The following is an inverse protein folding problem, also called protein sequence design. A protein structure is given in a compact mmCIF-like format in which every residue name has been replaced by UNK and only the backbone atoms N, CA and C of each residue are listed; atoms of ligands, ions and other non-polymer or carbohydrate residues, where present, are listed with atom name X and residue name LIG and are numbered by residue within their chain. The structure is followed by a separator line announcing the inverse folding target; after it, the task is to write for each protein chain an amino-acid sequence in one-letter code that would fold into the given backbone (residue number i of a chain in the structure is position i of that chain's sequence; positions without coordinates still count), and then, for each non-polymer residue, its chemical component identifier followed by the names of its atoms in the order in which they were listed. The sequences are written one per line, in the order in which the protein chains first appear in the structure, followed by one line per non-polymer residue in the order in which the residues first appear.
data_IF_066891528288
#
_entry.id   IF_066891528288
#
_cell.length_a   1.000
_cell.length_b   1.000
_cell.length_c   1.000
_cell.angle_alpha   90.00
_cell.angle_beta   90.00
_cell.angle_gamma   90.00
#
_symmetry.space_group_name_H-M   'P 1'
#
loop_
_entity.id
_entity.type
_entity.pdbx_description
1 polymer ?
#
# COMPACT_ATOMS: atom_id res chain seq x y z
N UNK A 1 11.16 -15.18 6.05
CA UNK A 1 10.92 -15.27 8.06
C UNK A 1 9.90 -14.25 7.72
N UNK A 2 9.08 -14.70 8.95
CA UNK A 2 7.55 -13.77 8.99
C UNK A 2 8.58 -12.68 9.74
N UNK A 3 8.11 -11.05 9.26
CA UNK A 3 8.50 -9.63 9.75
C UNK A 3 6.95 -9.15 10.65
N UNK A 4 6.24 -9.53 10.73
CA UNK A 4 5.27 -9.07 11.15
C UNK A 4 5.15 -9.71 13.05
N UNK A 5 4.77 -9.16 14.10
CA UNK A 5 5.17 -9.79 15.22
C UNK A 5 3.38 -9.63 16.20
N UNK A 6 2.88 -9.42 15.27
CA UNK A 6 1.27 -9.56 16.17
C UNK A 6 0.54 -10.34 15.65
N UNK A 7 1.09 -11.74 14.47
CA UNK A 7 0.18 -12.41 13.95
C UNK A 7 1.45 -13.63 14.02
N UNK A 8 1.04 -14.94 13.64
CA UNK A 8 2.12 -15.89 13.32
C UNK A 8 2.22 -16.16 11.81
N UNK A 9 2.89 -17.23 11.64
CA UNK A 9 3.09 -17.22 10.04
C UNK A 9 1.51 -17.99 9.50
N UNK A 10 1.08 -18.67 9.92
CA UNK A 10 0.07 -19.51 9.52
C UNK A 10 -1.34 -18.50 9.44
N UNK A 11 -1.46 -17.48 10.57
CA UNK A 11 -2.34 -16.22 9.79
C UNK A 11 -2.25 -15.77 8.52
N UNK A 12 -0.84 -15.21 8.38
CA UNK A 12 -0.49 -14.76 7.03
C UNK A 12 -0.83 -15.36 5.79
N UNK A 13 -0.13 -17.04 5.87
CA UNK A 13 -0.17 -17.78 4.64
C UNK A 13 -1.76 -18.18 4.34
N UNK A 14 -2.36 -18.17 5.20
CA UNK A 14 -3.73 -18.81 5.10
C UNK A 14 -4.88 -17.54 4.57
N UNK A 15 -4.40 -16.41 4.82
CA UNK A 15 -4.87 -14.68 4.53
C UNK A 15 -4.06 -14.60 3.17
N UNK A 16 -2.90 -14.75 3.08
CA UNK A 16 -2.57 -13.98 1.77
C UNK A 16 -3.18 -15.05 0.89
N UNK A 17 -3.11 -16.78 1.09
CA UNK A 17 -3.74 -17.41 0.01
C UNK A 17 -5.15 -17.04 -0.85
N UNK A 18 -5.83 -16.97 0.51
CA UNK A 18 -6.92 -16.54 -0.11
C UNK A 18 -7.61 -15.13 -0.47
N UNK A 19 -6.59 -14.25 -0.04
CA UNK A 19 -6.77 -12.73 -1.04
C UNK A 19 -5.62 -13.16 -2.78
N UNK A 20 -5.05 -13.74 -2.34
CA UNK A 20 -4.63 -14.48 -4.15
C UNK A 20 -5.36 -14.47 -4.93
N UNK A 21 -6.56 -15.91 -4.39
CA UNK A 21 -7.35 -16.51 -5.00
C UNK A 21 -8.69 -15.41 -5.60
N UNK A 22 -9.11 -14.36 -4.59
CA UNK A 22 -9.77 -13.27 -4.87
C UNK A 22 -9.84 -12.27 -5.96
N UNK A 23 -8.13 -12.18 -5.77
CA UNK A 23 -7.62 -10.90 -6.64
C UNK A 23 -7.52 -11.56 -8.07
N UNK A 24 -7.12 -13.03 -8.12
CA UNK A 24 -6.86 -13.69 -9.64
C UNK A 24 -8.24 -13.75 -10.65
N UNK A 25 -8.84 -13.89 -9.55
CA UNK A 25 -10.55 -14.08 -9.93
C UNK A 25 -11.47 -12.75 -10.21
N UNK A 26 -11.05 -11.79 -9.65
CA UNK A 26 -11.36 -10.06 -10.18
C UNK A 26 -10.87 -9.82 -10.76
N UNK A 27 -9.31 -10.15 -11.29
CA UNK A 27 -8.59 -9.97 -12.65
C UNK A 27 -8.97 -10.41 -13.97
N UNK A 28 -9.31 -11.60 -13.72
CA UNK A 28 -9.93 -12.68 -14.90
C UNK A 28 -11.67 -11.35 -15.03
N UNK A 29 -12.47 -11.69 -13.89
CA UNK A 29 -13.71 -10.90 -14.60
C UNK A 29 -13.24 -9.34 -15.33
N UNK A 30 -12.41 -8.25 -14.69
CA UNK A 30 -11.78 -7.41 -15.14
C UNK A 30 -11.53 -7.58 -16.33
N UNK A 31 -10.64 -8.36 -16.94
CA UNK A 31 -10.10 -8.08 -18.08
C UNK A 31 -11.31 -8.94 -19.45
N UNK A 32 -12.50 -9.85 -18.51
CA UNK A 32 -13.00 -10.21 -19.57
C UNK A 32 -14.42 -9.04 -20.27
N UNK A 33 -14.00 -8.17 -19.20
CA UNK A 33 -15.12 -6.93 -19.92
C UNK A 33 -14.57 -5.86 -20.85
N UNK A 34 -15.27 -5.33 -21.90
CA UNK A 34 -15.16 -4.52 -23.15
C UNK A 34 -15.02 -2.91 -22.50
N UNK A 35 -15.40 -2.74 -21.06
CA UNK A 35 -15.90 -1.45 -20.60
C UNK A 35 -15.46 -1.76 -19.14
N UNK A 36 -14.79 -2.02 -18.30
CA UNK A 36 -14.66 -1.85 -16.63
C UNK A 36 -14.95 -0.68 -16.12
N UNK A 37 -15.58 -0.79 -15.05
CA UNK A 37 -16.04 0.10 -14.37
C UNK A 37 -14.93 0.87 -13.06
N UNK A 38 -14.45 2.01 -13.16
CA UNK A 38 -13.33 2.95 -12.34
C UNK A 38 -13.33 1.55 -10.96
N UNK A 39 -14.61 1.69 -10.15
CA UNK A 39 -14.77 0.84 -8.93
C UNK A 39 -14.19 -0.38 -9.24
N UNK A 40 -14.40 -0.97 -10.31
CA UNK A 40 -13.72 -2.31 -10.69
C UNK A 40 -12.26 -2.49 -10.08
N UNK A 41 -11.73 -1.57 -10.92
CA UNK A 41 -10.20 -0.85 -10.78
C UNK A 41 -9.54 -0.52 -9.74
N UNK A 42 -10.34 0.65 -9.20
CA UNK A 42 -10.49 0.49 -7.45
C UNK A 42 -9.81 -0.92 -6.28
N UNK A 43 -10.94 -1.55 -6.23
CA UNK A 43 -11.29 -2.80 -5.70
C UNK A 43 -10.33 -3.74 -6.27
N UNK A 44 -9.70 -3.69 -7.46
CA UNK A 44 -8.14 -4.43 -7.90
C UNK A 44 -7.20 -3.58 -6.93
N UNK A 45 -7.07 -2.89 -7.16
CA UNK A 45 -5.81 -1.81 -6.34
C UNK A 45 -5.97 -1.66 -4.90
N UNK A 46 -6.64 -1.68 -4.43
CA UNK A 46 -6.90 -1.57 -2.97
C UNK A 46 -6.77 -3.36 -2.18
N UNK A 47 -7.22 -4.60 -3.23
CA UNK A 47 -6.91 -5.40 -2.65
C UNK A 47 -5.74 -6.15 -3.01
N UNK A 48 -4.90 -5.75 -4.04
CA UNK A 48 -3.43 -6.08 -4.35
C UNK A 48 -2.67 -4.97 -3.46
N UNK A 49 -2.69 -3.74 -2.53
CA UNK A 49 -1.89 -3.22 -1.66
C UNK A 49 -2.15 -3.98 -0.66
N UNK A 50 -3.31 -4.98 -0.21
CA UNK A 50 -3.46 -5.57 0.79
C UNK A 50 -2.95 -6.91 0.69
N UNK A 51 -2.85 -7.13 -0.59
CA UNK A 51 -1.55 -8.32 -1.09
C UNK A 51 -0.56 -8.30 -0.44
N UNK A 52 0.22 -7.02 -0.88
CA UNK A 52 1.28 -6.61 -0.59
C UNK A 52 1.82 -6.51 0.91
N UNK A 53 0.79 -5.88 1.46
CA UNK A 53 1.26 -6.01 2.82
C UNK A 53 1.27 -7.36 3.72
N UNK A 54 0.50 -8.10 3.07
CA UNK A 54 0.14 -9.21 4.05
C UNK A 54 1.64 -9.96 3.64
N UNK A 55 1.40 -10.50 2.27
CA UNK A 55 2.94 -11.00 1.60
C UNK A 55 4.15 -10.08 2.30
N UNK A 56 4.23 -8.99 2.25
CA UNK A 56 5.51 -8.32 3.19
C UNK A 56 5.57 -8.75 4.44
N UNK A 57 4.17 -8.98 4.88
CA UNK A 57 3.95 -9.44 6.86
C UNK A 57 5.11 -11.07 6.68
N UNK A 58 4.25 -11.78 5.83
CA UNK A 58 4.35 -13.09 5.76
C UNK A 58 5.97 -13.48 5.51
N UNK A 59 6.69 -12.34 4.60
CA UNK A 59 8.12 -12.83 4.96
C UNK A 59 8.81 -13.04 3.29
N UNK A 60 7.78 -13.29 2.56
CA UNK A 60 7.77 -13.39 0.82
C UNK A 60 8.82 -12.33 0.72
N UNK A 61 9.42 -12.88 -0.41
CA UNK A 61 10.37 -12.20 -1.03
C UNK A 61 10.22 -10.71 -1.66
N UNK A 62 10.68 -9.64 -1.27
CA UNK A 62 10.73 -8.38 -1.57
C UNK A 62 10.35 -8.24 -3.34
N UNK A 63 11.45 -8.79 -4.15
CA UNK A 63 11.65 -9.33 -5.13
C UNK A 63 10.20 -9.65 -5.87
N UNK A 64 9.42 -10.44 -5.22
CA UNK A 64 7.95 -11.00 -5.73
C UNK A 64 6.78 -9.88 -5.50
N UNK A 65 7.35 -8.95 -4.89
CA UNK A 65 6.28 -7.98 -4.66
C UNK A 65 5.91 -6.95 -5.89
N UNK A 66 7.55 -6.96 -6.49
CA UNK A 66 7.27 -6.14 -7.35
C UNK A 66 6.58 -5.90 -8.52
N UNK A 67 5.66 -7.02 -9.40
CA UNK A 67 5.02 -7.14 -10.46
C UNK A 67 3.43 -6.84 -9.69
N UNK A 68 3.08 -7.37 -8.60
CA UNK A 68 2.02 -6.72 -7.92
C UNK A 68 1.69 -5.15 -7.47
N UNK A 69 2.36 -4.52 -7.30
CA UNK A 69 2.68 -3.08 -7.10
C UNK A 69 2.31 -2.70 -7.96
N UNK A 70 3.15 -2.71 -9.69
CA UNK A 70 3.15 -2.27 -10.66
C UNK A 70 1.60 -2.39 -11.03
N UNK A 71 0.93 -3.95 -11.43
CA UNK A 71 -0.29 -4.06 -11.44
C UNK A 71 -1.25 -2.41 -10.09
N UNK A 72 -0.93 -2.63 -9.31
CA UNK A 72 -1.59 -2.10 -8.37
C UNK A 72 -1.86 -0.87 -8.85
N UNK A 73 -0.28 0.24 -9.36
CA UNK A 73 -0.62 1.31 -9.03
C UNK A 73 -0.87 1.86 -10.62
N UNK A 74 -1.35 0.54 -11.65
CA UNK A 74 -1.54 0.90 -12.93
C UNK A 74 -3.57 0.68 -13.23
N UNK A 75 -3.51 -0.48 -11.94
CA UNK A 75 -4.98 -0.31 -11.36
C UNK A 75 -5.45 0.92 -10.85
N UNK A 76 -4.89 1.78 -9.81
CA UNK A 76 -5.06 3.05 -9.10
C UNK A 76 -5.28 3.73 -10.18
N UNK A 77 -4.29 3.95 -11.17
CA UNK A 77 -4.27 5.27 -12.52
C UNK A 77 -5.69 5.07 -12.81
N UNK A 78 -6.42 3.90 -13.74
CA UNK A 78 -7.86 4.17 -13.84
C UNK A 78 -8.21 4.22 -12.89
N UNK A 79 -8.63 4.40 -11.69
CA UNK A 79 -9.95 5.28 -10.86
C UNK A 79 -9.97 6.53 -11.04
N UNK A 80 -8.36 7.27 -11.58
CA UNK A 80 -8.47 8.69 -11.32
C UNK A 80 -9.63 9.25 -12.51
N UNK A 81 -10.95 10.09 -12.10
CA UNK A 81 -11.28 10.60 -13.08
C UNK A 81 -11.06 12.34 -13.47
N UNK A 82 -10.54 12.09 -14.95
CA UNK A 82 -10.41 13.24 -15.15
C UNK A 82 -10.82 14.64 -15.56
N UNK A 83 -12.47 14.41 -15.25
CA UNK A 83 -13.54 15.59 -14.81
C UNK A 83 -13.87 15.62 -12.99
N UNK A 84 -12.87 15.07 -12.50
CA UNK A 84 -13.46 15.78 -10.52
C UNK A 84 -12.33 16.63 -10.39
N UNK A 85 -12.79 17.07 -9.50
CA UNK A 85 -12.04 18.16 -8.56
C UNK A 85 -11.41 17.75 -7.48
N UNK A 86 -10.22 17.33 -7.34
CA UNK A 86 -9.21 16.52 -6.32
C UNK A 86 -8.61 17.81 -5.12
N UNK A 87 -9.22 19.23 -5.59
CA UNK A 87 -8.31 20.13 -5.23
C UNK A 87 -8.41 20.31 -3.37
N UNK A 88 -9.60 19.30 -2.97
CA UNK A 88 -9.97 18.98 -1.02
C UNK A 88 -10.25 17.38 -0.97
N UNK A 89 -8.93 16.83 -1.93
CA UNK A 89 -8.78 15.08 -1.89
C UNK A 89 -9.66 14.35 -2.09
N UNK A 90 -11.13 15.22 -2.59
CA UNK A 90 -12.33 14.39 -3.19
C UNK A 90 -11.84 13.31 -3.69
N UNK A 91 -12.97 11.96 -3.47
CA UNK A 91 -12.63 11.25 -4.71
C UNK A 91 -11.66 9.95 -4.75
N UNK A 92 -10.70 10.54 -3.83
CA UNK A 92 -9.38 9.50 -3.87
C UNK A 92 -9.67 9.13 -2.05
N UNK A 93 -8.80 7.99 -1.75
CA UNK A 93 -8.56 7.93 -0.24
C UNK A 93 -7.20 8.28 -0.27
N UNK A 94 -6.97 9.58 0.99
CA UNK A 94 -5.51 10.45 0.96
C UNK A 94 -4.74 9.32 1.18
N UNK A 95 -5.05 8.42 2.53
CA UNK A 95 -3.85 7.44 2.71
C UNK A 95 -3.52 6.28 2.20
N UNK A 96 -4.50 5.74 1.34
CA UNK A 96 -4.35 4.72 0.58
C UNK A 96 -3.20 5.04 -0.66
N UNK A 97 -3.60 6.23 -1.30
CA UNK A 97 -2.63 6.65 -2.48
C UNK A 97 -1.49 6.93 -1.92
N UNK A 98 -1.04 7.38 -0.80
CA UNK A 98 0.16 7.85 0.10
C UNK A 98 0.83 6.43 -0.14
N UNK A 99 0.50 5.72 0.85
CA UNK A 99 0.71 4.67 0.69
C UNK A 99 1.21 3.48 -0.61
N UNK A 100 0.17 3.50 -1.38
CA UNK A 100 0.61 2.66 -2.56
C UNK A 100 1.23 3.17 -3.85
N UNK A 101 1.38 4.72 -3.41
CA UNK A 101 2.75 5.62 -3.88
C UNK A 101 4.42 4.75 -2.99
N UNK A 102 4.48 5.07 -2.04
CA UNK A 102 5.33 4.62 -1.36
C UNK A 102 6.04 3.57 -1.46
N UNK A 103 4.95 2.39 -1.85
CA UNK A 103 5.00 0.82 -1.89
C UNK A 103 5.64 1.07 -3.51
N UNK A 104 5.18 1.76 -4.53
CA UNK A 104 5.85 1.89 -5.77
C UNK A 104 7.15 2.58 -5.99
N UNK A 105 7.59 3.28 -4.29
CA UNK A 105 8.96 3.99 -4.31
C UNK A 105 9.72 3.15 -3.92
N UNK A 106 9.39 2.00 -2.85
CA UNK A 106 10.31 1.12 -2.40
C UNK A 106 10.51 0.03 -3.49
N UNK A 107 9.70 -0.23 -4.63
CA UNK A 107 9.70 -1.03 -5.22
C UNK A 107 10.33 -0.96 -6.53
N UNK A 108 10.89 0.20 -6.47
CA UNK A 108 11.43 0.76 -7.89
C UNK A 108 10.32 0.51 -9.09
N UNK A 109 8.96 0.31 -8.56
CA UNK A 109 7.87 0.68 -9.80
C UNK A 109 7.97 1.57 -11.15
N UNK A 110 9.19 2.40 -11.24
CA UNK A 110 8.96 3.33 -12.15
C UNK A 110 8.19 3.48 -13.06
N UNK A 111 8.06 2.78 -13.99
CA UNK A 111 6.96 3.02 -15.35
C UNK A 111 5.66 3.36 -14.41
N UNK A 112 5.31 2.44 -13.84
CA UNK A 112 3.94 2.50 -13.11
C UNK A 112 3.48 3.76 -11.93
N UNK A 113 4.60 3.97 -11.74
CA UNK A 113 4.64 5.78 -10.34
C UNK A 113 4.86 6.75 -11.80
N UNK A 114 5.27 6.50 -12.94
CA UNK A 114 5.28 8.09 -14.13
C UNK A 114 3.66 7.58 -14.59
N UNK A 115 3.32 6.39 -14.92
CA UNK A 115 2.08 6.56 -15.18
C UNK A 115 1.21 7.62 -14.45
N UNK A 116 0.73 6.56 -13.44
CA UNK A 116 0.09 7.49 -12.34
C UNK A 116 0.15 9.25 -11.82
N UNK A 117 1.75 9.23 -11.86
CA UNK A 117 1.99 10.81 -11.59
C UNK A 117 1.24 11.53 -12.41
N UNK A 118 1.81 11.06 -14.18
CA UNK A 118 1.23 11.48 -15.26
C UNK A 118 -0.52 11.85 -15.29
N UNK A 119 -1.57 11.02 -14.89
CA UNK A 119 -3.02 11.25 -14.44
C UNK A 119 -3.00 11.64 -13.48
N UNK A 120 -2.46 11.91 -12.01
CA UNK A 120 -2.44 13.09 -10.84
C UNK A 120 -2.36 14.36 -11.67
N UNK A 121 -1.16 14.92 -12.25
CA UNK A 121 -0.99 16.11 -12.73
C UNK A 121 -2.06 16.28 -13.64
N UNK A 122 -2.56 15.75 -15.01
CA UNK A 122 -3.24 16.08 -15.74
C UNK A 122 -4.59 15.82 -14.89
N UNK A 123 -5.34 15.79 -14.03
CA UNK A 123 -6.64 16.53 -13.13
C UNK A 123 -5.94 16.91 -11.90
N UNK A 124 -4.85 18.03 -11.68
CA UNK A 124 -4.34 19.15 -11.29
C UNK A 124 -4.54 18.30 -9.67
N UNK A 125 -4.17 17.07 -9.06
CA UNK A 125 -4.17 17.01 -7.66
C UNK A 125 -2.83 17.48 -6.80
N UNK A 126 -2.94 18.05 -5.72
CA UNK A 126 -2.05 18.79 -5.12
C UNK A 126 -1.71 18.33 -3.91
N UNK A 127 -0.67 17.63 -3.59
CA UNK A 127 -0.33 17.50 -1.95
C UNK A 127 1.33 17.03 -2.08
N UNK A 128 1.59 17.91 -0.75
CA UNK A 128 3.10 17.91 -0.87
C UNK A 128 3.97 16.70 -0.55
N UNK A 129 2.99 15.98 0.53
CA UNK A 129 4.03 14.14 0.23
C UNK A 129 3.74 13.57 -1.04
N UNK A 130 2.53 13.42 -1.39
CA UNK A 130 2.77 12.54 -2.92
C UNK A 130 3.61 13.33 -3.88
N UNK A 131 3.50 14.43 -3.77
CA UNK A 131 4.26 15.28 -4.83
C UNK A 131 5.89 15.01 -4.90
N UNK A 132 6.17 14.72 -3.43
CA UNK A 132 7.44 14.80 -2.87
C UNK A 132 8.34 13.53 -3.51
N UNK A 133 6.93 12.51 -3.15
CA UNK A 133 7.23 10.92 -3.83
C UNK A 133 7.38 10.67 -4.79
N UNK A 134 6.47 11.25 -5.89
CA UNK A 134 6.85 11.18 -7.39
C UNK A 134 7.90 12.28 -7.96
N UNK A 135 8.19 13.23 -7.10
CA UNK A 135 9.91 13.04 -7.80
C UNK A 135 10.85 12.32 -7.85
N UNK A 136 10.72 11.05 -6.95
CA UNK A 136 11.52 9.97 -7.64
C UNK A 136 11.59 9.57 -9.08
N UNK A 137 10.70 9.72 -9.39
CA UNK A 137 10.46 8.91 -10.75
C UNK A 137 10.73 10.32 -11.86
N UNK A 138 10.04 11.48 -11.21
CA UNK A 138 9.73 12.60 -12.52
C UNK A 138 10.34 13.78 -11.16
N UNK A 139 11.76 14.37 -11.58
CA UNK A 139 12.29 15.26 -10.61
C UNK A 139 11.74 16.54 -11.23
N UNK A 140 10.81 16.63 -12.24
CA UNK A 140 10.17 18.15 -12.42
C UNK A 140 8.84 18.07 -11.85
N UNK A 141 8.46 17.08 -11.33
CA UNK A 141 7.00 16.75 -10.89
C UNK A 141 6.68 18.14 -10.20
N UNK A 142 5.34 18.66 -9.85
CA UNK A 142 5.12 20.50 -9.26
C UNK A 142 5.24 20.02 -7.59
N UNK A 143 5.86 20.50 -6.85
CA UNK A 143 5.88 20.23 -6.11
C UNK A 143 5.09 21.70 -4.98
N UNK A 144 3.67 21.25 -4.61
CA UNK A 144 3.14 22.52 -4.29
C UNK A 144 3.40 22.59 -2.36
N UNK A 145 3.61 23.87 -1.67
CA UNK A 145 3.68 24.30 -0.50
C UNK A 145 2.77 23.48 0.49
N UNK A 146 1.84 22.95 0.37
CA UNK A 146 1.70 22.48 1.25
C UNK A 146 0.71 21.15 1.25
N UNK A 147 0.80 20.35 2.49
CA UNK A 147 -0.34 18.87 2.52
C UNK A 147 -1.97 19.54 2.20
N UNK A 148 -2.39 18.57 1.72
CA UNK A 148 -3.95 18.13 1.19
C UNK A 148 -4.90 18.62 2.45
N UNK A 149 -4.01 17.39 3.88
CA UNK A 149 -4.36 17.87 5.55
C UNK A 149 -3.20 17.99 6.47
N UNK A 150 -3.23 19.64 6.22
CA UNK A 150 -2.32 20.47 7.05
C UNK A 150 -2.54 20.41 8.56
N UNK A 151 -3.70 19.97 9.09
CA UNK A 151 -4.03 19.85 10.45
C UNK A 151 -3.39 18.13 11.00
N UNK A 152 -2.98 18.12 9.91
CA UNK A 152 -2.72 16.21 10.85
C UNK A 152 -1.53 16.36 11.11
N UNK A 153 -1.43 15.96 11.82
CA UNK A 153 0.07 16.03 13.00
C UNK A 153 1.18 15.04 12.44
N UNK A 154 0.44 13.99 12.24
CA UNK A 154 1.76 12.67 11.55
C UNK A 154 1.82 13.15 10.23
N UNK A 155 0.97 13.70 8.84
CA UNK A 155 1.52 14.17 7.82
C UNK A 155 2.10 15.17 8.08
N UNK A 156 2.21 16.02 8.93
CA UNK A 156 3.13 17.56 8.69
C UNK A 156 4.47 17.04 9.17
N UNK A 157 4.37 15.85 10.43
CA UNK A 157 5.65 15.38 10.83
C UNK A 157 6.79 14.54 9.81
N UNK A 158 5.72 14.45 9.04
CA UNK A 158 6.50 13.38 7.48
C UNK A 158 7.24 15.03 6.75
N UNK A 159 6.21 15.47 6.40
CA UNK A 159 6.31 16.83 5.64
C UNK A 159 8.08 17.48 6.20
N UNK A 160 8.34 17.74 7.81
CA UNK A 160 8.86 18.53 8.31
C UNK A 160 10.26 17.44 7.85
N UNK A 161 10.12 16.36 8.00
CA UNK A 161 11.19 15.24 7.70
C UNK A 161 11.83 15.23 6.18
N UNK A 162 11.25 15.69 5.45
CA UNK A 162 11.73 16.10 3.95
C UNK A 162 12.22 17.34 3.82
N UNK A 163 12.23 17.99 4.62
CA UNK A 163 12.56 19.72 4.75
C UNK A 163 13.92 19.65 5.79
N UNK A 164 14.06 18.44 6.63
CA UNK A 164 15.13 18.52 7.38
C UNK A 164 16.54 18.04 6.61
N UNK A 165 18.01 18.31 7.35
CA UNK A 165 18.90 17.84 6.87
C UNK A 165 18.69 16.06 6.82
N UNK A 166 19.57 15.35 6.37
CA UNK A 166 19.52 13.41 6.86
C UNK A 166 19.62 13.42 8.19
N UNK A 167 20.50 13.90 9.38
CA UNK A 167 20.37 13.32 10.12
C UNK A 167 19.12 13.87 10.99
N UNK A 168 18.58 15.05 10.76
CA UNK A 168 17.39 15.80 11.44
C UNK A 168 15.77 14.66 11.04
N UNK A 169 16.28 14.35 9.89
CA UNK A 169 15.27 13.72 8.98
C UNK A 169 14.99 12.01 9.89
N UNK A 170 16.28 11.49 9.50
CA UNK A 170 16.49 10.11 10.49
C UNK A 170 15.60 10.31 11.91
N UNK A 171 15.40 11.55 12.79
CA UNK A 171 14.88 11.42 13.83
C UNK A 171 13.54 11.91 13.85
N UNK A 172 13.46 12.68 13.04
CA UNK A 172 11.78 13.41 12.53
C UNK A 172 11.33 11.98 12.24
N UNK A 173 11.69 10.78 11.50
CA UNK A 173 11.02 9.75 11.13
C UNK A 173 11.07 8.57 12.29
N UNK A 174 11.99 8.93 13.16
CA UNK A 174 11.87 8.14 13.99
C UNK A 174 11.13 8.51 14.92
N UNK A 175 10.98 9.83 15.80
CA UNK A 175 9.79 10.36 16.43
C UNK A 175 8.56 9.99 16.05
N UNK A 176 8.21 10.28 14.14
CA UNK A 176 6.84 9.61 13.63
C UNK A 176 6.67 7.91 14.17
N UNK A 177 7.47 7.23 13.86
CA UNK A 177 7.29 5.99 14.17
C UNK A 177 7.05 5.30 15.44
N UNK A 178 7.17 5.81 16.23
CA UNK A 178 6.92 5.89 17.69
C UNK A 178 6.36 6.44 18.42
N UNK A 179 5.86 7.72 17.78
CA UNK A 179 4.68 8.95 18.20
C UNK A 179 3.38 9.08 18.23
N UNK A 180 3.69 9.01 16.75
CA UNK A 180 2.66 9.21 16.00
C UNK A 180 1.91 8.05 15.40
N UNK A 181 2.92 7.47 14.41
CA UNK A 181 1.94 6.53 13.26
C UNK A 181 1.06 5.46 13.92
N UNK A 182 1.50 4.14 15.15
CA UNK A 182 0.69 3.83 16.14
C UNK A 182 -0.11 4.60 17.09
N UNK A 183 -1.21 5.09 16.32
CA UNK A 183 -2.34 5.73 17.12
C UNK A 183 -3.95 5.52 16.50
N UNK A 184 -4.93 5.96 17.47
CA UNK A 184 -6.06 5.74 17.01
C UNK A 184 -6.35 6.94 15.91
N UNK A 185 -6.00 7.90 16.14
CA UNK A 185 -6.55 8.91 15.14
C UNK A 185 -5.81 9.04 13.91
N UNK A 186 -4.54 8.41 13.74
CA UNK A 186 -3.69 7.79 12.26
C UNK A 186 -4.09 6.80 11.72
N UNK A 187 -4.56 5.91 12.22
CA UNK A 187 -4.46 4.62 11.58
C UNK A 187 -6.46 4.13 11.90
N UNK A 188 -7.28 5.27 12.24
CA UNK A 188 -8.65 5.04 12.01
C UNK A 188 -8.55 3.63 12.38
N UNK A 189 -9.66 3.00 11.23
CA UNK A 189 -10.50 1.38 11.89
C UNK A 189 -9.67 0.48 11.64
N UNK A 190 -7.69 0.55 11.27
CA UNK A 190 -7.00 -0.29 11.28
C UNK A 190 -6.34 -0.25 12.70
N UNK A 191 -6.66 0.70 13.23
CA UNK A 191 -5.88 0.29 14.62
C UNK A 191 -6.52 -0.59 15.55
N UNK A 192 -5.73 -1.60 16.58
CA UNK A 192 -5.95 -2.35 16.95
C UNK A 192 -6.75 -4.02 16.02
N UNK A 193 -6.22 -4.08 14.70
CA UNK A 193 -7.29 -4.86 13.76
C UNK A 193 -6.31 -6.10 13.89
N UNK A 194 -5.08 -6.23 14.62
CA UNK A 194 -4.87 -7.58 15.21
C UNK A 194 -5.14 -8.17 16.05
N UNK A 195 -6.35 -7.34 16.75
CA UNK A 195 -7.10 -8.23 17.77
C UNK A 195 -8.56 -8.42 17.34
N UNK A 196 -9.11 -8.10 16.42
CA UNK A 196 -10.33 -8.48 15.58
C UNK A 196 -10.19 -9.89 15.28
N UNK A 197 -11.33 -10.95 15.72
CA UNK A 197 -11.03 -12.08 14.72
C UNK A 197 -11.13 -11.88 12.84
N UNK A 198 -10.66 -13.14 12.18
CA UNK A 198 -10.86 -12.82 11.01
C UNK A 198 -9.67 -12.59 10.44
N UNK A 199 -9.69 -11.90 9.18
CA UNK A 199 -8.14 -11.28 7.70
C UNK A 199 -8.27 -9.95 7.40
N UNK A 200 -8.90 -9.33 8.75
CA UNK A 200 -8.62 -7.85 8.37
C UNK A 200 -7.00 -7.18 8.57
N UNK A 201 -6.01 -7.83 9.13
CA UNK A 201 -5.47 -7.28 9.90
C UNK A 201 -4.12 -7.56 8.28
N UNK A 202 -3.61 -6.89 8.11
CA UNK A 202 -2.86 -6.95 7.06
C UNK A 202 -1.02 -6.57 7.31
N UNK A 203 -0.52 -6.10 8.24
CA UNK A 203 0.39 -5.74 9.16
C UNK A 203 0.42 -3.61 9.20
N UNK A 204 1.08 -3.59 10.51
CA UNK A 204 1.37 -2.08 10.58
C UNK A 204 2.63 -2.05 9.89
N UNK A 205 2.17 -0.89 8.21
CA UNK A 205 4.09 -0.71 8.15
C UNK A 205 3.52 0.72 7.52
N UNK A 206 4.59 1.57 7.94
CA UNK A 206 5.00 2.68 7.24
C UNK A 206 5.43 2.94 6.33
N UNK A 207 5.13 2.75 5.05
CA UNK A 207 5.51 2.60 3.98
C UNK A 207 6.30 3.84 3.48
N UNK A 208 5.49 4.85 3.74
CA UNK A 208 5.46 6.30 3.46
C UNK A 208 7.15 6.81 4.35
N UNK A 209 7.29 6.61 5.79
CA UNK A 209 8.02 6.64 6.52
C UNK A 209 9.82 6.26 5.51
N UNK A 210 10.00 4.95 5.29
CA UNK A 210 10.83 4.23 4.52
C UNK A 210 10.98 4.85 2.79
N UNK A 211 9.77 4.90 2.03
CA UNK A 211 9.94 5.65 1.15
C UNK A 211 10.68 6.95 1.19
N UNK A 212 10.13 8.19 1.96
CA UNK A 212 11.19 9.38 2.59
C UNK A 212 12.40 9.12 2.93
N UNK A 213 12.76 8.12 3.49
CA UNK A 213 14.41 7.66 3.84
C UNK A 213 15.04 6.65 2.54
N UNK A 214 14.32 6.42 1.36
CA UNK A 214 14.89 5.98 0.47
C UNK A 214 15.03 7.52 -0.60
N UNK A 215 14.25 8.11 -0.90
CA UNK A 215 14.05 9.34 -1.69
C UNK A 215 14.67 10.47 -0.87
N UNK A 216 15.35 10.23 -0.01
CA UNK A 216 16.52 11.45 0.81
C UNK A 216 17.91 11.00 0.70
N UNK A 217 17.87 9.34 0.49
CA UNK A 217 19.18 8.54 1.11
C UNK A 217 19.47 8.98 2.17
N UNK A 218 18.48 8.51 3.35
CA UNK A 218 18.90 8.53 4.60
C UNK A 218 19.60 7.29 4.92
N UNK A 219 20.79 7.76 5.86
CA UNK A 219 21.03 6.73 7.15
C UNK A 219 19.60 6.11 7.79
N UNK A 220 19.41 5.31 7.67
CA UNK A 220 18.54 4.35 8.25
C UNK A 220 18.77 3.46 9.37
N UNK A 221 19.96 3.48 9.57
CA UNK A 221 20.41 2.16 10.57
C UNK A 221 19.69 2.34 11.65
N UNK A 222 19.48 3.38 12.54
CA UNK A 222 18.60 3.53 13.59
C UNK A 222 17.25 3.45 13.44
N UNK A 223 16.32 3.23 12.19
CA UNK A 223 14.67 2.91 11.98
C UNK A 223 14.89 1.02 11.96
N UNK A 224 16.32 0.38 11.97
CA UNK A 224 16.00 -0.93 11.64
C UNK A 224 15.67 -1.50 13.07
N UNK A 225 14.90 -2.06 13.02
CA UNK A 225 13.88 -2.75 14.31
C UNK A 225 12.63 -2.09 14.83
N UNK A 226 12.52 -0.59 14.05
CA UNK A 226 11.15 -0.11 14.66
C UNK A 226 10.20 -0.59 14.04
N UNK A 227 9.03 -1.14 15.18
CA UNK A 227 8.44 -1.99 15.09
C UNK A 227 7.13 -1.92 13.75
N UNK A 228 7.08 -0.93 12.95
CA UNK A 228 6.38 -0.35 11.89
C UNK A 228 7.03 -0.21 10.42
N UNK A 229 8.42 0.00 10.67
CA UNK A 229 9.14 0.02 9.52
C UNK A 229 9.49 -0.71 8.47
N UNK A 230 9.28 -0.64 6.90
CA UNK A 230 9.55 -1.88 6.44
C UNK A 230 10.82 -1.99 6.24
N UNK A 231 11.97 -2.03 6.87
CA UNK A 231 13.25 -2.10 6.29
C UNK A 231 13.58 -2.46 5.42
N UNK A 232 13.29 -4.11 5.61
CA UNK A 232 13.85 -5.03 4.30
C UNK A 232 12.52 -4.81 3.13
N UNK A 233 11.87 -3.82 2.66
CA UNK A 233 11.16 -3.34 1.92
C UNK A 233 12.66 -1.96 1.02
N UNK A 234 12.94 -1.58 2.11
CA UNK A 234 13.91 -0.45 1.33
C UNK A 234 15.50 -1.07 1.16
N UNK A 235 15.80 -2.12 1.51
CA UNK A 235 16.87 -2.35 1.25
C UNK A 235 17.25 -3.97 0.67
N UNK A 236 16.21 -4.59 0.45
CA UNK A 236 16.12 -6.18 0.27
C UNK A 236 15.98 -7.14 1.29
N UNK A 237 15.81 -7.78 0.36
CA UNK A 237 15.70 -9.38 1.40
C UNK A 237 16.82 -9.63 2.26
N UNK A 238 17.26 -9.88 3.31
CA UNK A 238 18.42 -10.45 4.67
C UNK A 238 18.99 -11.66 3.29
N UNK A 239 20.30 -12.01 3.37
CA UNK A 239 20.93 -13.06 2.35
C UNK A 239 20.61 -14.23 3.14
N UNK A 240 20.54 -15.18 1.93
CA UNK A 240 20.07 -16.52 2.08
C UNK A 240 18.45 -16.60 2.54
N UNK A 241 17.79 -15.66 1.94
CA UNK A 241 15.97 -15.38 1.96
C UNK A 241 15.67 -16.92 0.65
N UNK A 242 14.89 -17.91 0.73
CA UNK A 242 14.72 -18.71 0.02
C UNK A 242 13.53 -17.71 -1.19
N UNK A 243 14.04 -18.07 -2.83
CA UNK A 243 13.26 -17.63 -3.63
C UNK A 243 11.60 -18.06 -3.33
N UNK A 244 10.71 -17.41 -3.53
CA UNK A 244 9.21 -17.56 -3.48
C UNK A 244 8.87 -18.81 -3.99
N UNK A 245 8.06 -19.57 -3.19
CA UNK A 245 7.50 -20.30 -3.56
C UNK A 245 6.87 -20.37 -5.11
N UNK A 246 7.11 -21.07 -6.05
CA UNK A 246 6.60 -20.85 -7.79
C UNK A 246 5.06 -20.68 -7.49
N UNK A 247 4.61 -21.30 -6.58
CA UNK A 247 3.15 -20.79 -6.18
C UNK A 247 2.94 -20.94 -5.02
N UNK A 248 1.85 -20.38 -4.17
CA UNK A 248 1.28 -20.69 -2.59
C UNK A 248 0.00 -21.98 -3.26
N UNK A 249 0.74 -23.05 -1.93
CA UNK A 249 -0.53 -24.43 -2.15
C UNK A 249 -1.48 -23.72 -2.42
N UNK A 250 -2.06 -24.02 -3.22
CA UNK A 250 -3.96 -24.23 -3.73
C UNK A 250 -4.37 -23.98 -2.44
N UNK A 251 -5.45 -23.00 -2.09
CA UNK A 251 -6.33 -22.66 -0.93
C UNK A 251 -7.07 -24.01 -0.29
N UNK A 252 -6.50 -24.71 0.67
CA UNK A 252 -7.84 -25.55 1.39
C UNK A 252 -8.62 -25.73 0.75
N UNK A 253 -9.51 -27.44 0.07
CA UNK A 253 -10.72 -27.21 -0.16
C UNK A 253 -11.91 -26.76 0.49
N UNK A 254 -11.51 -26.73 2.13
CA UNK A 254 -12.48 -25.88 2.40
C UNK A 254 -13.25 -24.39 2.63
N UNK A 255 -12.20 -23.85 1.73
CA UNK A 255 -12.10 -22.42 1.19
C UNK A 255 -12.51 -21.98 -0.26
N UNK A 256 -12.71 -23.37 -1.23
CA UNK A 256 -13.73 -23.36 -2.12
C UNK A 256 -15.04 -22.65 -1.90
N UNK A 257 -15.75 -21.79 -1.71
CA UNK A 257 -17.44 -21.15 -1.93
C UNK A 257 -18.20 -22.37 -2.64
N UNK A 258 -18.61 -22.84 -1.62
CA UNK A 258 -19.75 -23.87 -2.17
C UNK A 258 -21.15 -22.80 -3.09
N UNK A 259 -20.79 -23.54 -4.49
CA UNK A 259 -22.14 -22.35 -5.34
C UNK A 259 -23.16 -22.10 -4.46
N UNK A 260 -23.03 -20.73 -4.48
CA UNK A 260 -24.07 -20.30 -3.64
C UNK A 260 -25.75 -20.88 -4.02
N UNK A 261 -26.31 -21.59 -3.54
CA UNK A 261 -27.78 -22.45 -3.42
C UNK A 261 -28.60 -21.22 -4.42
N UNK A 262 -29.66 -22.17 -5.38
CA UNK A 262 -30.33 -21.03 -5.85
C UNK A 262 -31.02 -20.32 -5.10
N UNK A 263 -30.85 -18.70 -4.84
CA UNK A 263 -32.03 -18.06 -4.27
C UNK A 263 -33.64 -18.47 -4.23
N UNK A 264 -34.18 -19.09 -3.76
CA UNK A 264 -35.54 -19.20 -3.85
C UNK A 264 -35.99 -18.44 -3.94
N UNK A 265 -36.89 -18.07 -5.36
CA UNK A 265 -37.78 -16.50 -5.32
C UNK A 265 -39.00 -16.65 -4.54
N UNK A 266 -39.06 -15.93 -3.36
CA UNK A 266 -39.70 -15.48 -2.90
C UNK A 266 -41.08 -14.65 -3.36
N UNK A 267 -41.28 -14.82 -4.07
CA UNK A 267 -42.74 -14.08 -4.82
C UNK A 267 -43.47 -15.01 -5.49
N UNK A 268 -43.74 -15.92 -5.26
CA UNK A 268 -44.79 -16.79 -5.46
C UNK A 268 -45.63 -17.47 -4.74
N UNK A 269 -46.34 -16.33 -4.54
CA UNK A 269 -47.76 -16.56 -3.10
C UNK A 269 -48.52 -15.34 -3.94
#
# INVERSE_FOLDING_TARGET
MLRDHFKDEQYFREATARLKVTLDGKKKDLLSKAQPYRMEYYVLADGLSAYISMAYSQGIPVRSLVAPCKEMLDAYAHCVEPDADYSDGGGLIYSQLLSMISMGVLLDAKEALQGLGSVLADVGYKDYLVSFLLRYVQPTYELPGELLWPEDPALEKLKEATKSNKAEAAEDLYEYLHKLYYTRDNLEDDYGTHKKPGNAYLGYWSFESAAIAKVMNLDDAKLKGSPYYPYDMLHGDPPGTPEAPVEPPPAPDSLREEPAAPKKKWWQF
#
